data_IF_984260670103
#
_entry.id   IF_984260670103
#
_cell.length_a   1.000
_cell.length_b   1.000
_cell.length_c   1.000
_cell.angle_alpha   90.00
_cell.angle_beta   90.00
_cell.angle_gamma   90.00
#
_symmetry.space_group_name_H-M   'P 1'
#
loop_
_entity.id
_entity.type
_entity.pdbx_description
1 polymer ?
#
# COMPACT_ATOMS: atom_id res chain seq x y z
N UNK A 1 -12.67 -1.18 4.51
CA UNK A 1 -11.07 -0.99 4.13
C UNK A 1 -10.44 -0.23 5.20
N UNK A 2 -9.48 -0.87 5.61
CA UNK A 2 -7.83 -0.36 6.76
C UNK A 2 -6.93 0.30 5.56
N UNK A 3 -6.11 1.26 6.25
CA UNK A 3 -4.67 1.58 5.63
C UNK A 3 -3.90 -0.03 4.89
N UNK A 4 -4.04 -0.74 5.09
CA UNK A 4 -2.98 -1.40 4.94
C UNK A 4 -3.75 -2.30 3.89
N UNK A 5 -4.66 -2.88 3.87
CA UNK A 5 -5.92 -3.57 2.75
C UNK A 5 -5.81 -2.08 1.60
N UNK A 6 -5.88 -1.33 1.71
CA UNK A 6 -5.50 0.20 0.53
C UNK A 6 -4.19 -0.24 -0.25
N UNK A 7 -2.99 -0.72 0.74
CA UNK A 7 -1.47 -0.68 0.22
C UNK A 7 -1.78 -1.64 -0.37
N UNK A 8 -2.02 -3.67 0.40
CA UNK A 8 -1.84 -4.47 -0.18
C UNK A 8 -2.83 -4.41 -1.95
N UNK A 9 -4.35 -4.15 -1.78
CA UNK A 9 -4.37 -3.58 -2.76
C UNK A 9 -4.08 -3.26 -4.11
N UNK A 10 -3.71 -2.08 -3.96
CA UNK A 10 -2.72 -1.00 -4.78
C UNK A 10 -2.00 -1.47 -4.94
N UNK A 11 -0.99 -2.18 -4.33
CA UNK A 11 0.18 -2.89 -4.69
C UNK A 11 -0.01 -4.06 -6.12
N UNK A 12 -1.33 -4.88 -5.43
CA UNK A 12 -1.81 -5.71 -5.99
C UNK A 12 -2.15 -4.96 -7.53
N UNK A 13 -3.08 -4.52 -8.02
CA UNK A 13 -3.52 -3.83 -9.19
C UNK A 13 -2.24 -3.18 -9.73
N UNK A 14 -1.44 -2.57 -9.59
CA UNK A 14 -0.05 -2.19 -10.09
C UNK A 14 0.55 -2.63 -10.25
N UNK A 15 1.05 -4.33 -9.67
CA UNK A 15 1.60 -5.46 -9.99
C UNK A 15 3.41 -4.95 -10.15
N UNK A 16 4.11 -3.83 -8.98
CA UNK A 16 5.35 -3.39 -8.99
C UNK A 16 5.50 -2.94 -7.64
N UNK A 17 6.20 -2.88 -7.28
CA UNK A 17 6.83 -1.95 -6.14
C UNK A 17 6.65 -0.70 -6.35
N UNK A 18 6.27 0.59 -5.20
CA UNK A 18 6.07 1.70 -5.43
C UNK A 18 6.61 2.24 -3.93
N UNK A 19 7.01 3.70 -4.47
CA UNK A 19 7.53 4.48 -3.47
C UNK A 19 5.93 4.77 -2.55
N UNK A 20 6.48 5.25 -0.78
CA UNK A 20 5.88 5.59 0.17
C UNK A 20 4.85 6.80 -0.65
N UNK A 21 5.37 7.94 -1.14
CA UNK A 21 4.79 8.84 -1.87
C UNK A 21 3.89 8.68 -2.97
N UNK A 22 4.20 7.65 -3.82
CA UNK A 22 3.21 6.93 -4.79
C UNK A 22 1.81 6.32 -4.61
N UNK A 23 2.56 5.17 -3.50
CA UNK A 23 1.32 5.20 -3.00
C UNK A 23 0.14 6.11 -1.81
N UNK A 24 0.79 6.87 -0.97
CA UNK A 24 -0.48 7.87 -0.59
C UNK A 24 -1.19 8.59 -1.58
N UNK A 25 -0.25 9.20 -2.48
CA UNK A 25 -0.91 9.79 -3.64
C UNK A 25 -2.03 8.88 -4.50
N UNK A 26 -1.82 7.58 -4.95
CA UNK A 26 -2.80 6.84 -5.50
C UNK A 26 -3.99 6.41 -4.30
N UNK A 27 -3.71 6.04 -3.40
CA UNK A 27 -4.68 5.78 -1.93
C UNK A 27 -5.47 6.84 -1.92
N UNK A 28 -5.27 8.31 -2.02
CA UNK A 28 -6.18 9.53 -1.53
C UNK A 28 -6.38 9.92 -2.75
N UNK A 29 -5.92 9.68 -4.05
CA UNK A 29 -6.77 10.18 -5.12
C UNK A 29 -8.08 8.93 -5.41
N UNK A 30 -7.98 7.68 -5.11
CA UNK A 30 -8.94 7.14 -5.48
C UNK A 30 -9.80 6.79 -4.84
N UNK A 31 -9.49 7.95 -3.27
CA UNK A 31 -10.50 8.01 -1.83
C UNK A 31 -10.26 6.39 -1.50
N UNK A 32 -9.27 5.40 -1.71
CA UNK A 32 -10.55 4.10 -1.07
C UNK A 32 -9.59 3.72 0.17
N UNK A 33 -9.11 4.60 1.47
CA UNK A 33 -8.66 4.70 2.31
C UNK A 33 -8.76 6.45 3.01
N UNK A 34 -9.82 6.74 3.78
CA UNK A 34 -9.70 8.15 4.32
C UNK A 34 -10.03 8.05 6.03
N UNK A 35 -8.73 8.95 6.49
CA UNK A 35 -9.31 9.05 8.35
C UNK A 35 -10.40 9.32 8.70
N UNK A 36 -10.96 9.13 9.81
CA UNK A 36 -12.33 9.56 10.83
C UNK A 36 -12.40 10.87 10.19
N UNK A 37 -11.56 11.61 10.55
CA UNK A 37 -11.60 13.23 10.25
C UNK A 37 -11.56 13.58 8.51
N UNK A 38 -12.06 12.90 8.44
CA UNK A 38 -11.85 12.90 6.88
C UNK A 38 -10.80 13.10 5.79
N UNK A 39 -9.75 13.84 6.59
CA UNK A 39 -8.39 14.10 5.74
C UNK A 39 -7.66 12.65 5.24
N UNK A 40 -7.07 13.00 4.52
CA UNK A 40 -5.95 11.76 3.69
C UNK A 40 -4.82 11.25 3.95
N UNK A 41 -4.88 10.55 3.90
CA UNK A 41 -3.69 9.84 4.58
C UNK A 41 -1.99 10.45 4.03
N UNK A 42 -0.66 10.16 5.00
CA UNK A 42 0.64 11.25 4.29
C UNK A 42 1.12 9.78 4.33
N UNK A 43 2.67 9.81 4.07
CA UNK A 43 3.92 9.27 3.92
C UNK A 43 4.13 8.42 4.77
N UNK A 44 4.24 8.82 6.19
CA UNK A 44 4.69 8.36 7.37
C UNK A 44 3.76 7.54 7.53
N UNK A 45 2.55 7.65 7.58
CA UNK A 45 1.63 6.51 7.84
C UNK A 45 1.34 5.36 7.45
N UNK A 46 1.47 5.45 6.08
CA UNK A 46 2.64 4.45 4.85
C UNK A 46 3.58 3.85 5.49
N UNK A 47 5.00 4.62 5.62
CA UNK A 47 5.55 4.05 6.27
C UNK A 47 5.61 3.26 7.44
N UNK A 48 5.35 3.96 8.47
CA UNK A 48 4.75 2.87 9.74
C UNK A 48 3.66 1.50 9.65
N UNK A 49 2.89 1.97 8.79
CA UNK A 49 2.26 0.66 8.17
C UNK A 49 2.87 -0.50 8.12
N UNK A 50 3.79 -0.12 6.31
CA UNK A 50 3.91 -0.95 6.01
C UNK A 50 5.74 -1.43 6.96
N UNK A 51 5.87 -0.68 7.61
CA UNK A 51 7.01 -1.50 9.03
C UNK A 51 6.78 -2.55 9.95
N UNK A 52 5.31 -2.36 10.21
CA UNK A 52 4.79 -2.70 11.26
C UNK A 52 4.30 -4.53 11.07
N UNK A 53 4.03 -4.18 9.47
CA UNK A 53 2.96 -5.31 8.56
C UNK A 53 4.82 -6.02 7.78
N UNK A 54 5.47 -6.55 8.37
CA UNK A 54 6.67 -7.00 7.81
C UNK A 54 6.62 -8.39 7.17
N UNK A 55 5.30 -8.72 7.83
CA UNK A 55 4.63 -10.78 7.61
C UNK A 55 3.96 -10.32 6.05
N UNK A 56 3.55 -8.87 5.32
CA UNK A 56 3.02 -8.67 4.17
C UNK A 56 3.89 -8.10 3.34
N UNK A 57 4.20 -6.97 3.91
CA UNK A 57 5.08 -5.89 3.22
C UNK A 57 7.00 -6.27 2.70
N UNK A 58 7.65 -6.13 1.51
CA UNK A 58 8.98 -6.12 1.97
C UNK A 58 9.13 -4.18 1.17
N UNK A 59 10.53 -3.98 2.07
CA UNK A 59 10.83 -3.09 2.27
C UNK A 59 12.38 -2.87 1.87
N UNK A 60 12.49 -1.64 1.30
CA UNK A 60 14.10 -0.94 0.83
C UNK A 60 13.82 0.20 0.83
N UNK A 61 14.31 0.98 2.32
CA UNK A 61 13.81 2.55 2.55
C UNK A 61 12.49 2.83 2.14
N UNK A 62 12.60 3.65 1.20
CA UNK A 62 10.85 4.25 0.91
C UNK A 62 10.30 3.17 0.04
N UNK A 63 10.82 2.26 -1.02
CA UNK A 63 9.86 1.58 -1.80
C UNK A 63 9.36 0.39 -0.84
N UNK A 64 8.38 -0.12 -1.54
CA UNK A 64 7.28 -1.11 -0.69
C UNK A 64 6.94 -2.29 -2.12
N UNK A 65 6.81 -3.30 -1.73
CA UNK A 65 6.66 -4.44 -2.58
C UNK A 65 5.79 -5.39 -1.44
N UNK A 66 5.10 -6.41 -2.33
CA UNK A 66 4.16 -7.21 -1.56
C UNK A 66 4.99 -8.72 -1.08
N UNK A 67 5.32 -9.41 -0.02
CA UNK A 67 6.52 -10.70 0.11
C UNK A 67 5.48 -11.70 -0.56
N UNK A 68 4.62 -11.61 -0.84
CA UNK A 68 3.78 -13.07 -1.70
C UNK A 68 3.12 -12.55 -2.92
N UNK A 69 3.92 -11.88 -3.87
CA UNK A 69 3.40 -11.70 -5.03
C UNK A 69 2.52 -12.36 -6.31
N UNK A 70 3.03 -13.97 -5.64
CA UNK A 70 3.19 -15.08 -6.19
C UNK A 70 1.54 -15.31 -6.68
N UNK A 71 0.35 -15.35 -5.77
CA UNK A 71 -0.66 -16.08 -5.57
C UNK A 71 -2.03 -15.38 -6.45
N UNK A 72 -1.64 -13.92 -7.15
CA UNK A 72 -2.74 -13.39 -7.97
C UNK A 72 -2.65 -13.66 -9.01
N UNK A 73 -1.69 -13.94 -10.11
CA UNK A 73 -1.48 -14.26 -11.50
C UNK A 73 -1.82 -15.20 -12.10
N UNK A 74 -3.53 -15.92 -11.99
CA UNK A 74 -3.23 -17.41 -13.23
C UNK A 74 -5.21 -17.42 -12.92
N UNK A 75 -5.74 -16.81 -13.62
CA UNK A 75 -6.92 -16.85 -14.28
C UNK A 75 -7.38 -16.10 -15.71
N UNK A 76 -6.70 -16.37 -16.60
CA UNK A 76 -6.97 -16.10 -18.07
C UNK A 76 -7.61 -17.16 -18.62
#
# INVERSE_FOLDING_TARGET
MTLHEAIEKLLKEKGRSMTTSEITEDINKNKWFTKKDGSGICQFQVHGRTHNQSHLFDRDGAMVSLKNQSDTKAKV
#
